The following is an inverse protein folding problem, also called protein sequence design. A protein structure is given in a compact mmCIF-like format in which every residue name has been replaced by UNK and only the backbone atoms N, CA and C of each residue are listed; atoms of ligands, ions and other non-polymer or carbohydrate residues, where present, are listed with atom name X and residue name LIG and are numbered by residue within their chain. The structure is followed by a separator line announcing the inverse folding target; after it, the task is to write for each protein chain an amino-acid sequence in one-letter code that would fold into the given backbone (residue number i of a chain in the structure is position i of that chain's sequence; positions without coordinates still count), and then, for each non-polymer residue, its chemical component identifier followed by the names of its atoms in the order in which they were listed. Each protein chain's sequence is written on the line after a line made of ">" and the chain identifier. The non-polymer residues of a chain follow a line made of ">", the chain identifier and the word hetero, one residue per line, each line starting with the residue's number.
data_IF_734138910764
#
_entry.id   IF_734138910764
#
_cell.length_a   1.000
_cell.length_b   1.000
_cell.length_c   1.000
_cell.angle_alpha   90.00
_cell.angle_beta   90.00
_cell.angle_gamma   90.00
#
_symmetry.space_group_name_H-M   'P 1'
#
loop_
_entity.id
_entity.type
_entity.pdbx_description
1 polymer ?
#
# COMPACT_ATOMS: atom_id res chain seq x y z
N UNK A 1 17.60 -16.31 39.29
CA UNK A 1 17.38 -17.64 38.61
C UNK A 1 15.72 -17.75 38.31
N UNK A 2 15.79 -16.57 37.08
CA UNK A 2 13.71 -17.04 36.54
C UNK A 2 13.42 -18.39 36.70
N UNK A 3 11.96 -18.05 37.18
CA UNK A 3 10.29 -18.71 37.59
C UNK A 3 10.33 -19.60 36.38
N UNK A 4 10.11 -20.53 36.10
CA UNK A 4 9.57 -21.27 34.75
C UNK A 4 8.55 -20.56 34.04
N UNK A 5 7.47 -19.87 34.60
CA UNK A 5 6.33 -19.08 34.49
C UNK A 5 6.58 -18.01 33.97
N UNK A 6 7.81 -17.55 34.73
CA UNK A 6 8.44 -16.34 33.64
C UNK A 6 8.90 -16.38 32.64
N UNK A 7 9.79 -17.73 32.36
CA UNK A 7 10.86 -18.48 30.95
C UNK A 7 9.61 -18.63 29.72
N UNK A 8 8.53 -18.55 30.34
CA UNK A 8 7.70 -19.50 29.33
C UNK A 8 7.03 -17.92 28.48
N UNK A 9 6.52 -17.21 29.59
CA UNK A 9 5.69 -15.62 29.20
C UNK A 9 7.04 -15.23 28.24
N UNK A 10 8.18 -14.91 29.23
CA UNK A 10 9.18 -14.08 28.01
C UNK A 10 9.48 -14.85 26.65
N UNK A 11 9.20 -16.33 26.30
CA UNK A 11 9.37 -16.79 25.41
C UNK A 11 8.19 -16.58 24.34
N UNK A 12 7.17 -16.59 25.43
CA UNK A 12 5.97 -16.07 24.61
C UNK A 12 5.45 -15.11 23.55
N UNK A 13 6.56 -13.39 24.58
CA UNK A 13 6.65 -12.65 24.22
C UNK A 13 7.89 -12.07 23.13
N UNK A 14 8.80 -13.18 23.09
CA UNK A 14 9.81 -12.77 22.48
C UNK A 14 9.32 -13.33 20.93
N UNK A 15 8.54 -14.25 20.77
CA UNK A 15 8.07 -14.99 20.12
C UNK A 15 7.43 -14.42 19.29
N UNK A 16 6.03 -13.63 19.80
CA UNK A 16 5.45 -12.63 19.27
C UNK A 16 5.95 -11.28 18.83
N UNK A 17 6.61 -10.50 19.11
CA UNK A 17 7.57 -9.75 18.99
C UNK A 17 8.10 -9.84 17.49
N UNK A 18 8.95 -11.23 17.27
CA UNK A 18 9.75 -11.83 16.36
C UNK A 18 8.91 -11.77 15.15
N UNK A 19 7.66 -12.43 15.76
CA UNK A 19 6.56 -13.04 14.35
C UNK A 19 5.93 -11.19 14.07
N UNK A 20 5.97 -9.99 14.72
CA UNK A 20 5.46 -8.88 14.39
C UNK A 20 6.82 -8.24 13.70
N UNK A 21 7.94 -8.44 14.14
CA UNK A 21 8.64 -7.79 13.32
C UNK A 21 9.00 -8.30 12.11
N UNK A 22 8.71 -9.36 11.70
CA UNK A 22 8.83 -10.70 10.14
C UNK A 22 7.56 -10.48 9.80
N UNK A 23 6.33 -9.84 10.11
CA UNK A 23 5.64 -9.92 9.49
C UNK A 23 5.67 -8.60 8.20
N UNK A 24 5.80 -9.12 6.68
CA UNK A 24 5.72 -8.00 5.23
C UNK A 24 4.46 -7.01 5.56
N UNK A 25 5.27 -5.91 5.98
CA UNK A 25 4.33 -4.85 5.77
C UNK A 25 4.55 -3.83 5.13
N UNK A 26 2.86 -2.95 4.33
CA UNK A 26 2.80 -1.88 3.97
C UNK A 26 2.04 -1.00 4.49
N UNK A 27 3.08 0.22 4.99
CA UNK A 27 2.01 1.85 5.48
C UNK A 27 0.76 2.21 4.67
N UNK A 28 -0.09 1.38 4.21
CA UNK A 28 -1.16 2.54 3.38
C UNK A 28 -2.04 3.06 4.21
N UNK A 29 -1.57 3.02 5.56
CA UNK A 29 -2.27 4.51 6.46
C UNK A 29 -1.91 5.51 6.20
N UNK A 30 -0.24 5.77 6.27
CA UNK A 30 0.17 6.75 5.74
C UNK A 30 -0.07 7.79 4.79
N UNK A 31 -1.00 6.75 3.91
CA UNK A 31 -1.54 7.56 2.49
C UNK A 31 -2.52 8.33 2.98
N UNK A 32 -3.48 8.06 3.59
CA UNK A 32 -4.76 8.73 4.42
C UNK A 32 -4.56 9.66 4.99
N UNK A 33 -3.66 10.61 4.62
CA UNK A 33 -3.31 11.85 5.22
C UNK A 33 -3.09 12.81 4.04
N UNK A 34 -3.60 13.73 4.56
CA UNK A 34 -3.29 14.72 3.82
C UNK A 34 -1.66 15.50 3.53
N UNK A 35 -0.78 15.16 2.87
CA UNK A 35 0.48 14.95 2.70
C UNK A 35 1.12 15.72 1.08
N UNK A 36 1.52 16.23 0.63
CA UNK A 36 2.10 16.87 -0.49
C UNK A 36 3.14 16.40 -0.81
N UNK A 37 4.27 16.16 0.04
CA UNK A 37 5.40 15.53 0.11
C UNK A 37 5.67 14.22 -0.85
N UNK A 38 6.38 14.13 -1.85
CA UNK A 38 6.97 13.32 -2.88
C UNK A 38 7.19 12.15 -1.60
N UNK A 39 6.64 11.43 -1.91
CA UNK A 39 6.96 9.45 -1.21
C UNK A 39 7.78 8.57 -1.71
N UNK A 40 9.03 7.97 -1.36
CA UNK A 40 9.82 6.90 -2.03
C UNK A 40 8.54 5.41 -1.60
N UNK A 41 8.02 5.25 -2.37
CA UNK A 41 7.70 3.72 -1.99
C UNK A 41 8.22 2.65 -1.08
N UNK A 42 9.50 2.35 -1.47
CA UNK A 42 10.24 1.93 -0.42
C UNK A 42 10.45 2.12 1.04
N UNK A 43 9.99 3.34 1.03
CA UNK A 43 9.76 4.08 2.46
C UNK A 43 8.76 3.47 3.32
N UNK A 44 7.73 2.88 2.53
CA UNK A 44 6.19 2.22 3.15
C UNK A 44 6.20 1.29 3.06
N UNK A 45 7.40 0.51 3.09
CA UNK A 45 7.45 -1.20 3.44
C UNK A 45 8.18 -1.41 4.41
N UNK A 46 8.78 -2.56 4.63
CA UNK A 46 9.42 -2.78 5.77
C UNK A 46 10.41 -4.66 4.80
N UNK A 47 10.05 -4.91 4.02
CA UNK A 47 10.28 -5.92 3.29
C UNK A 47 11.31 -5.24 1.95
N UNK A 48 12.37 -6.81 1.78
CA UNK A 48 12.38 -6.74 0.18
C UNK A 48 11.81 -6.82 -1.44
N UNK A 49 12.04 -5.91 -2.04
CA UNK A 49 11.27 -5.83 -3.10
C UNK A 49 12.28 -5.19 -4.53
N UNK A 50 11.43 -5.33 -5.55
CA UNK A 50 12.58 -4.78 -6.82
C UNK A 50 11.29 -3.88 -7.52
N UNK A 51 10.20 -4.69 -7.87
CA UNK A 51 9.47 -4.19 -8.56
C UNK A 51 8.26 -4.01 -7.89
N UNK A 52 7.01 -3.15 -7.96
CA UNK A 52 6.26 -2.86 -7.40
C UNK A 52 4.88 -2.37 -9.17
N UNK A 53 3.71 -3.27 -8.66
CA UNK A 53 2.70 -2.65 -9.93
C UNK A 53 1.49 -2.05 -9.00
N UNK A 54 1.24 -0.74 -9.66
CA UNK A 54 0.55 0.24 -8.64
C UNK A 54 -0.93 -0.09 -10.11
N UNK A 55 -2.17 -0.44 -9.33
CA UNK A 55 -3.56 -0.95 -10.56
C UNK A 55 -4.34 0.51 -10.48
N UNK A 56 -4.66 0.71 -11.58
CA UNK A 56 -6.04 1.96 -11.74
C UNK A 56 -6.91 1.71 -11.96
N UNK A 57 -7.03 0.14 -12.99
CA UNK A 57 -8.46 -0.10 -13.05
C UNK A 57 -8.90 -1.41 -11.77
N UNK A 58 -9.72 -0.69 -10.98
CA UNK A 58 -10.03 -1.55 -9.78
C UNK A 58 -11.10 -2.84 -10.13
N UNK A 59 -10.94 -3.69 -11.36
CA UNK A 59 -11.72 -4.60 -11.75
C UNK A 59 -11.39 -5.75 -10.80
N UNK A 60 -10.12 -5.92 -10.00
CA UNK A 60 -9.78 -7.13 -8.75
C UNK A 60 -9.81 -6.40 -7.84
N UNK A 61 -9.87 -4.97 -7.72
CA UNK A 61 -10.14 -4.59 -6.38
C UNK A 61 -8.42 -4.42 -6.02
N UNK A 62 -7.26 -4.34 -6.52
CA UNK A 62 -5.95 -4.76 -6.24
C UNK A 62 -5.95 -3.28 -6.34
N UNK A 63 -4.61 -2.89 -5.44
CA UNK A 63 -4.10 -1.53 -5.29
C UNK A 63 -2.57 -1.46 -5.59
N UNK A 64 -2.45 -2.33 -5.10
CA UNK A 64 -0.24 -2.14 -4.86
C UNK A 64 0.04 -4.18 -5.10
N UNK A 65 0.64 -4.41 -5.73
CA UNK A 65 1.24 -5.81 -5.56
C UNK A 65 3.16 -5.49 -5.85
N UNK A 66 3.87 -6.35 -5.01
CA UNK A 66 5.45 -6.02 -4.63
C UNK A 66 5.96 -7.36 -5.46
N UNK A 67 6.95 -7.59 -6.02
CA UNK A 67 7.32 -8.48 -6.55
C UNK A 67 9.28 -8.55 -5.70
N UNK A 68 9.86 -9.57 -5.57
CA UNK A 68 11.06 -9.69 -5.44
C UNK A 68 11.34 -10.94 -6.23
N UNK A 69 12.76 -10.67 -7.34
CA UNK A 69 13.04 -11.40 -8.56
C UNK A 69 11.49 -12.03 -9.57
N UNK A 70 10.54 -11.11 -9.53
CA UNK A 70 9.85 -12.06 -9.91
C UNK A 70 8.99 -12.53 -9.23
N UNK A 71 9.22 -12.70 -8.12
CA UNK A 71 8.17 -13.09 -7.03
C UNK A 71 7.42 -12.45 -6.20
N UNK A 72 6.22 -12.50 -6.18
CA UNK A 72 5.07 -12.31 -5.29
C UNK A 72 5.24 -11.98 -3.85
N UNK A 73 5.96 -10.89 -3.57
CA UNK A 73 6.30 -10.79 -1.84
C UNK A 73 5.25 -10.06 -0.76
N UNK A 74 4.27 -9.39 -1.65
CA UNK A 74 2.79 -8.33 -1.10
C UNK A 74 2.31 -8.24 -1.89
N UNK A 75 0.30 -8.23 -1.14
CA UNK A 75 -0.11 -7.56 -1.96
C UNK A 75 -1.16 -6.57 -0.95
N UNK A 76 -1.65 -5.78 -1.64
CA UNK A 76 -2.36 -5.26 -1.13
C UNK A 76 -4.00 -4.73 -1.97
N UNK A 77 -5.29 -4.86 -1.45
CA UNK A 77 -6.51 -4.67 -1.77
C UNK A 77 -7.23 -4.27 -1.60
N UNK A 78 -8.33 -3.42 -2.58
CA UNK A 78 -9.10 -2.60 -1.54
C UNK A 78 -10.26 -3.65 -0.47
N UNK A 79 -9.99 -2.35 0.51
CA UNK A 79 -11.47 -2.61 1.78
C UNK A 79 -12.50 -2.61 1.28
N UNK A 80 -13.83 -3.17 1.58
CA UNK A 80 -15.01 -2.77 1.27
C UNK A 80 -15.90 -3.31 3.06
N UNK A 81 -16.48 -2.50 3.07
CA UNK A 81 -17.67 -2.87 3.71
C UNK A 81 -18.72 -2.96 3.26
N UNK A 82 -19.45 -3.96 3.40
CA UNK A 82 -20.87 -4.34 3.07
C UNK A 82 -22.13 -3.75 3.13
N UNK A 83 -22.09 -3.31 5.17
CA UNK A 83 -22.64 -2.53 5.31
C UNK A 83 -23.08 -0.89 4.70
N UNK A 84 -22.00 -0.17 4.88
CA UNK A 84 -21.92 1.18 4.93
C UNK A 84 -21.19 1.81 3.40
N UNK A 85 -20.28 0.79 2.47
CA UNK A 85 -20.25 1.06 1.31
C UNK A 85 -18.58 1.16 1.59
N UNK A 86 -17.88 2.17 0.82
CA UNK A 86 -16.52 2.30 0.39
C UNK A 86 -16.02 2.72 1.96
N UNK A 87 -14.80 2.56 2.64
CA UNK A 87 -14.25 3.15 3.85
C UNK A 87 -13.16 4.16 3.03
N UNK A 88 -12.76 4.69 3.69
CA UNK A 88 -11.59 6.23 3.19
C UNK A 88 -10.86 5.86 3.01
N UNK A 89 -9.96 5.83 1.56
CA UNK A 89 -9.02 5.29 1.78
C UNK A 89 -8.33 5.89 0.04
N UNK A 90 -6.75 5.22 0.16
CA UNK A 90 -5.81 5.63 -1.09
C UNK A 90 -6.01 4.76 -2.10
N UNK A 91 -5.46 5.71 -3.33
CA UNK A 91 -5.68 5.29 -5.07
C UNK A 91 -4.87 5.70 -5.72
N UNK A 92 -4.44 4.67 -6.67
CA UNK A 92 -3.53 5.71 -7.89
C UNK A 92 -4.44 6.05 -9.16
N UNK A 93 -4.00 7.11 -9.37
CA UNK A 93 -4.13 7.43 -10.36
C UNK A 93 -3.41 7.60 -11.81
N UNK A 94 -4.22 7.69 -13.09
CA UNK A 94 -3.30 7.79 -14.32
C UNK A 94 -3.05 9.10 -14.42
N UNK A 95 -1.65 9.77 -14.80
CA UNK A 95 -1.44 10.71 -15.27
C UNK A 95 -2.32 11.63 -15.97
N UNK A 96 -2.64 12.70 -16.11
CA UNK A 96 -3.54 13.53 -16.64
C UNK A 96 -3.39 14.05 -18.15
N UNK A 97 -2.08 13.17 -18.72
CA UNK A 97 -1.82 13.11 -20.14
C UNK A 97 -1.75 11.99 -21.01
N UNK A 98 -2.22 11.18 -20.57
CA UNK A 98 -2.91 9.85 -21.67
C UNK A 98 -4.79 9.61 -21.28
N UNK A 99 -4.55 9.37 -22.85
CA UNK A 99 -6.22 9.14 -22.94
C UNK A 99 -6.49 7.85 -23.26
N UNK A 100 -5.29 6.67 -22.78
CA UNK A 100 -5.56 5.50 -23.16
C UNK A 100 -5.70 4.09 -22.16
N UNK A 101 -6.74 3.37 -22.31
CA UNK A 101 -6.52 2.02 -21.45
C UNK A 101 -5.65 1.82 -21.18
N UNK A 102 -4.75 2.77 -19.52
CA UNK A 102 -3.82 2.11 -18.66
C UNK A 102 -4.53 1.41 -17.42
N UNK A 103 -3.63 0.05 -17.78
CA UNK A 103 -4.44 -1.01 -16.04
C UNK A 103 -4.02 -0.74 -15.22
N UNK A 104 -2.55 -0.45 -15.21
CA UNK A 104 -1.24 -0.31 -14.27
C UNK A 104 -0.25 0.17 -14.25
N UNK A 105 0.65 0.85 -13.62
CA UNK A 105 2.15 0.81 -13.28
C UNK A 105 3.14 0.23 -12.96
N UNK A 106 3.92 -0.33 -13.56
CA UNK A 106 5.45 -1.08 -12.88
C UNK A 106 6.39 0.28 -12.63
N UNK A 107 6.78 -0.16 -11.40
CA UNK A 107 7.17 0.99 -10.79
C UNK A 107 8.73 0.01 -9.82
N UNK A 108 9.81 0.88 -9.97
CA UNK A 108 11.18 0.43 -9.61
C UNK A 108 11.39 0.52 -7.53
N UNK A 109 12.16 0.13 -7.50
CA UNK A 109 12.42 0.18 -5.80
C UNK A 109 12.57 1.85 -5.34
N UNK A 110 13.22 2.70 -6.52
CA UNK A 110 13.64 4.24 -6.42
C UNK A 110 12.26 4.94 -6.56
N UNK A 111 11.35 4.75 -7.32
CA UNK A 111 10.23 5.45 -7.70
C UNK A 111 9.19 6.05 -6.60
N UNK A 112 8.64 6.84 -7.29
CA UNK A 112 7.95 7.10 -5.60
C UNK A 112 6.38 7.80 -6.04
N UNK A 113 5.85 8.34 -5.56
CA UNK A 113 4.35 8.44 -5.54
C UNK A 113 4.28 9.92 -4.99
N UNK A 114 3.19 10.76 -5.44
CA UNK A 114 2.73 12.34 -4.84
C UNK A 114 0.93 12.18 -4.54
N UNK A 115 0.92 12.84 -3.67
CA UNK A 115 -0.66 13.20 -3.58
C UNK A 115 -1.00 14.11 -4.65
N UNK A 116 -1.95 14.18 -5.49
CA UNK A 116 -2.57 15.04 -6.89
C UNK A 116 -3.69 15.47 -6.49
N UNK A 117 -4.49 14.57 -5.69
CA UNK A 117 -5.94 15.11 -4.92
C UNK A 117 -6.57 14.48 -4.25
N UNK A 118 -7.45 14.86 -3.16
CA UNK A 118 -8.69 14.27 -2.64
C UNK A 118 -9.99 14.53 -2.69
N UNK A 119 -10.44 13.52 -3.06
CA UNK A 119 -12.22 13.33 -3.40
C UNK A 119 -12.78 12.90 -2.01
N UNK A 120 -13.92 14.11 -1.96
CA UNK A 120 -15.00 13.39 -0.70
C UNK A 120 -16.24 13.32 -1.27
N UNK A 121 -16.75 11.77 -1.31
CA UNK A 121 -17.87 11.76 -1.64
C UNK A 121 -19.37 11.32 -0.53
N UNK A 122 -20.40 10.72 -1.05
CA UNK A 122 -21.40 10.07 0.01
C UNK A 122 -21.47 11.31 0.77
N UNK A 123 -21.70 12.83 0.47
CA UNK A 123 -21.83 13.81 1.70
C UNK A 123 -21.00 14.20 2.36
N UNK A 124 -19.33 13.69 1.83
CA UNK A 124 -17.80 13.49 2.77
C UNK A 124 -17.66 12.32 3.64
N UNK A 125 -18.69 11.54 3.91
CA UNK A 125 -18.38 10.34 4.53
C UNK A 125 -17.08 9.38 4.09
N UNK A 126 -16.84 9.59 2.73
CA UNK A 126 -15.73 8.85 2.27
C UNK A 126 -14.73 9.47 1.98
N UNK A 127 -13.27 9.52 2.13
CA UNK A 127 -12.72 10.18 1.82
C UNK A 127 -11.95 9.54 0.65
N UNK A 128 -11.24 9.74 -0.67
CA UNK A 128 -10.56 9.00 -1.89
C UNK A 128 -8.77 9.63 -1.38
N UNK A 129 -7.83 9.29 -0.96
CA UNK A 129 -6.67 10.28 -1.37
C UNK A 129 -5.89 9.66 -2.69
N UNK A 130 -5.73 10.30 -3.74
CA UNK A 130 -5.43 10.16 -5.35
C UNK A 130 -3.63 10.35 -5.20
N UNK A 131 -3.34 9.43 -5.22
CA UNK A 131 -1.88 9.44 -6.20
C UNK A 131 -1.14 9.17 -7.09
N UNK A 132 -0.47 10.09 -7.58
CA UNK A 132 0.19 10.15 -8.77
C UNK A 132 1.71 9.13 -8.84
N UNK A 133 1.91 8.64 -9.69
CA UNK A 133 3.13 7.74 -9.79
C UNK A 133 3.51 8.26 -10.37
N UNK A 134 5.34 8.92 -9.55
CA UNK A 134 6.10 9.59 -10.25
C UNK A 134 7.32 8.30 -10.21
N UNK A 135 8.15 8.29 -11.33
CA UNK A 135 8.90 7.51 -12.45
C UNK A 135 8.51 6.52 -11.81
N UNK A 136 7.59 5.90 -12.70
CA UNK A 136 7.00 4.32 -13.02
C UNK A 136 6.70 4.55 -14.72
N UNK A 137 6.44 3.27 -15.25
CA UNK A 137 6.40 2.60 -16.60
C UNK A 137 4.75 2.05 -16.85
N UNK A 138 3.62 2.76 -17.15
CA UNK A 138 2.56 2.72 -17.78
C UNK A 138 2.73 1.23 -18.18
N UNK A 139 1.73 0.26 -17.79
CA UNK A 139 1.73 -1.28 -18.18
C UNK A 139 -0.07 -1.27 -18.57
N UNK A 140 -0.53 -2.05 -19.52
CA UNK A 140 -1.62 -2.24 -20.18
C UNK A 140 -2.07 -4.14 -20.19
#
# INVERSE_FOLDING_TARGET
>A
MMNIKSTILFIIAASLFYFFVLERRFDGDSLMKENNQTIKLSSLTNFNWDTAQLSISNEDFEKITFYNKGIEVYREIIKFNFDDGYESQYLFNSSDSMKEAISAYECSYSSSIKLKKVEKVSEGKVTFYIYEPLDCIPIN
#
